data_IF_695377125699
#
_entry.id   IF_695377125699
#
_cell.length_a   1.000
_cell.length_b   1.000
_cell.length_c   1.000
_cell.angle_alpha   90.00
_cell.angle_beta   90.00
_cell.angle_gamma   90.00
#
_symmetry.space_group_name_H-M   'P 1'
#
loop_
_entity.id
_entity.type
_entity.pdbx_description
1 polymer ?
#
# COMPACT_ATOMS: atom_id res chain seq x y z
N UNK A 1 -13.34 21.02 -8.44
CA UNK A 1 -12.19 21.10 -7.15
C UNK A 1 -10.72 21.31 -8.36
N UNK A 2 -9.63 22.34 -7.55
CA UNK A 2 -8.40 22.33 -8.23
C UNK A 2 -7.61 21.09 -8.24
N UNK A 3 -7.97 20.27 -7.31
CA UNK A 3 -7.35 19.20 -6.81
C UNK A 3 -7.72 17.89 -7.68
N UNK A 4 -8.64 18.61 -8.92
CA UNK A 4 -9.19 17.21 -9.57
C UNK A 4 -8.44 17.51 -11.10
N UNK A 5 -7.87 18.04 -11.26
CA UNK A 5 -6.77 18.90 -12.65
C UNK A 5 -5.78 17.70 -13.42
N UNK A 6 -5.54 16.31 -12.39
CA UNK A 6 -4.80 15.63 -12.47
C UNK A 6 -5.68 14.22 -12.14
N UNK A 7 -5.77 13.28 -12.62
CA UNK A 7 -6.08 12.00 -12.44
C UNK A 7 -5.35 11.24 -11.16
N UNK A 8 -5.55 10.39 -10.51
CA UNK A 8 -4.97 9.56 -9.30
C UNK A 8 -3.39 9.09 -9.76
N UNK A 9 -3.43 8.34 -10.97
CA UNK A 9 -2.07 8.01 -11.16
C UNK A 9 -1.36 8.89 -11.75
N UNK A 10 -1.70 9.90 -12.14
CA UNK A 10 -0.79 11.24 -13.27
C UNK A 10 -0.19 11.71 -11.94
N UNK A 11 -1.22 12.30 -10.74
CA UNK A 11 -0.67 12.62 -9.37
C UNK A 11 0.01 11.94 -8.51
N UNK A 12 0.39 10.77 -8.51
CA UNK A 12 1.50 9.72 -8.75
C UNK A 12 2.76 10.00 -8.83
N UNK A 13 2.86 10.57 -9.97
CA UNK A 13 3.94 10.33 -10.55
C UNK A 13 5.05 12.02 -10.18
N UNK A 14 6.19 11.36 -9.12
CA UNK A 14 6.92 12.74 -8.85
C UNK A 14 7.58 13.18 -9.73
N UNK A 15 7.85 14.69 -9.84
CA UNK A 15 8.63 15.61 -10.74
C UNK A 15 7.78 15.73 -11.72
N UNK A 16 6.56 15.60 -11.96
CA UNK A 16 5.28 15.63 -13.23
C UNK A 16 5.96 16.80 -14.04
N UNK A 17 6.46 17.60 -13.27
CA UNK A 17 6.80 19.23 -14.11
C UNK A 17 7.28 18.83 -14.83
N UNK A 18 8.51 18.25 -15.14
CA UNK A 18 9.75 18.33 -15.87
C UNK A 18 9.40 17.15 -16.64
N UNK A 19 8.12 16.22 -16.78
CA UNK A 19 8.22 15.62 -17.37
C UNK A 19 7.62 15.59 -18.94
N UNK A 20 7.92 15.42 -20.03
CA UNK A 20 6.75 15.41 -21.66
C UNK A 20 5.59 15.20 -21.02
N UNK A 21 4.14 15.82 -21.60
CA UNK A 21 3.19 15.17 -21.81
C UNK A 21 2.94 13.47 -21.97
N UNK A 22 3.76 12.99 -23.17
CA UNK A 22 3.66 11.95 -23.74
C UNK A 22 4.03 10.52 -23.01
N UNK A 23 5.30 11.22 -22.26
CA UNK A 23 5.93 10.35 -21.37
C UNK A 23 5.60 10.07 -19.92
N UNK A 24 5.01 11.52 -19.53
CA UNK A 24 3.62 11.18 -18.67
C UNK A 24 2.37 10.33 -18.77
N UNK A 25 1.84 10.44 -19.75
CA UNK A 25 0.94 9.90 -20.35
C UNK A 25 1.44 8.27 -20.24
N UNK A 26 2.58 7.87 -20.65
CA UNK A 26 3.00 6.26 -20.95
C UNK A 26 3.55 5.89 -19.13
N UNK A 27 3.82 6.39 -18.53
CA UNK A 27 4.32 6.16 -17.00
C UNK A 27 3.02 6.07 -16.35
N UNK A 28 2.02 6.70 -16.39
CA UNK A 28 0.57 6.69 -16.08
C UNK A 28 0.32 5.37 -16.03
N UNK A 29 -0.17 5.09 -17.25
CA UNK A 29 -0.59 4.06 -18.06
C UNK A 29 0.17 2.58 -17.39
N UNK A 30 1.69 2.37 -17.39
CA UNK A 30 2.45 1.57 -16.58
C UNK A 30 2.09 0.97 -15.27
N UNK A 31 1.71 2.35 -13.93
CA UNK A 31 1.46 2.18 -12.97
C UNK A 31 0.10 1.45 -12.88
N UNK A 32 -0.70 1.33 -13.92
CA UNK A 32 -1.90 0.63 -13.98
C UNK A 32 -1.74 -0.96 -13.93
N UNK A 33 -0.47 -0.99 -14.94
CA UNK A 33 -0.27 -2.69 -15.23
C UNK A 33 0.90 -3.23 -14.29
N UNK A 34 1.42 -2.85 -13.12
CA UNK A 34 2.13 -3.01 -12.15
C UNK A 34 1.53 -4.34 -11.63
N UNK A 35 2.45 -5.65 -11.22
CA UNK A 35 1.85 -6.51 -10.55
C UNK A 35 2.08 -6.59 -9.27
N UNK A 36 1.34 -6.89 -8.16
CA UNK A 36 1.84 -6.70 -6.56
C UNK A 36 2.91 -7.74 -6.55
N UNK A 37 3.31 -7.49 -5.84
CA UNK A 37 4.97 -8.12 -5.08
C UNK A 37 4.08 -8.34 -4.00
N UNK A 38 5.67 -9.79 -3.92
CA UNK A 38 5.23 -10.36 -2.59
C UNK A 38 6.15 -9.78 -1.29
N UNK A 39 7.15 -8.93 -1.75
CA UNK A 39 7.36 -7.78 -0.52
C UNK A 39 7.93 -7.03 -1.46
N UNK A 40 6.70 -5.60 -1.54
CA UNK A 40 6.33 -4.56 -2.11
C UNK A 40 7.48 -3.60 -1.33
N UNK A 41 8.09 -2.30 -1.77
CA UNK A 41 8.41 -1.40 -0.44
C UNK A 41 8.04 -0.39 -1.04
N UNK A 42 8.00 0.77 -0.07
CA UNK A 42 7.44 2.14 -0.16
C UNK A 42 8.48 2.92 -1.42
N UNK A 43 8.04 4.06 -1.93
CA UNK A 43 8.57 4.65 -2.71
C UNK A 43 9.75 5.54 -1.74
N UNK A 44 11.17 5.90 -2.35
CA UNK A 44 12.19 6.71 -1.53
C UNK A 44 11.59 8.09 -1.46
N UNK A 45 10.95 8.36 -3.28
CA UNK A 45 11.10 9.47 -3.60
C UNK A 45 9.12 9.69 -4.03
N UNK A 46 8.39 10.47 -3.38
CA UNK A 46 6.88 10.15 -3.41
C UNK A 46 6.04 11.59 -3.86
N UNK A 47 4.99 11.40 -3.75
CA UNK A 47 4.29 12.86 -3.87
C UNK A 47 3.32 13.56 -2.84
N UNK A 48 3.39 12.33 -1.69
CA UNK A 48 2.93 12.87 -0.91
C UNK A 48 0.79 12.26 -0.46
N UNK A 49 0.59 11.57 -1.58
CA UNK A 49 -0.72 11.06 -1.74
C UNK A 49 -0.69 9.58 -1.33
N UNK A 50 0.32 8.85 -1.51
CA UNK A 50 0.23 7.19 -1.71
C UNK A 50 -0.06 6.89 -0.50
N UNK A 51 -0.32 7.16 1.05
CA UNK A 51 -1.03 6.80 1.72
C UNK A 51 -2.52 7.17 2.08
N UNK A 52 -2.67 8.45 1.25
CA UNK A 52 -4.45 8.65 0.87
C UNK A 52 -4.82 7.29 -0.11
N UNK A 53 -4.04 7.23 -1.19
CA UNK A 53 -4.54 6.37 -2.55
C UNK A 53 -4.68 5.15 -1.61
N UNK A 54 -4.11 4.31 -0.77
CA UNK A 54 -4.04 3.32 -0.26
C UNK A 54 -4.96 2.44 0.83
N UNK A 55 -5.28 4.03 1.46
CA UNK A 55 -6.60 3.60 2.06
C UNK A 55 -7.79 3.92 1.57
N UNK A 56 -7.87 4.93 0.58
CA UNK A 56 -9.01 5.18 -0.24
C UNK A 56 -9.65 4.29 -1.10
N UNK A 57 -8.62 3.57 -1.56
CA UNK A 57 -8.55 2.30 -2.66
C UNK A 57 -9.21 0.76 -1.79
N UNK A 58 -8.97 1.16 -0.73
CA UNK A 58 -9.25 0.08 0.42
C UNK A 58 -8.17 -1.45 0.52
N UNK A 59 -6.75 -0.84 -0.27
CA UNK A 59 -5.92 -1.85 -0.45
C UNK A 59 -5.26 -1.89 1.31
N UNK A 60 -5.21 -0.59 2.05
CA UNK A 60 -4.81 -0.76 3.26
C UNK A 60 -6.43 -1.11 4.32
N UNK A 61 -6.17 -1.31 5.28
CA UNK A 61 -7.15 -1.68 6.48
C UNK A 61 -6.84 -0.59 7.42
N UNK A 62 -7.61 -0.13 8.08
CA UNK A 62 -7.93 1.12 8.93
C UNK A 62 -8.72 1.19 9.75
N UNK A 63 -8.21 1.54 10.96
CA UNK A 63 -9.35 1.09 12.47
C UNK A 63 -10.42 2.01 12.17
N UNK A 64 -11.85 1.53 12.33
CA UNK A 64 -13.28 2.37 12.40
C UNK A 64 -12.85 3.07 13.39
N UNK A 65 -12.74 2.52 14.62
CA UNK A 65 -12.78 3.27 16.33
C UNK A 65 -11.52 3.23 16.61
N UNK A 66 -11.46 4.15 17.97
CA UNK A 66 -10.63 4.47 18.96
C UNK A 66 -10.70 3.21 20.07
N UNK A 67 -9.63 2.56 19.88
CA UNK A 67 -9.25 1.58 21.18
C UNK A 67 -7.98 0.76 21.16
N UNK A 68 -8.36 -0.03 21.56
CA UNK A 68 -7.29 -1.38 22.37
C UNK A 68 -7.35 -2.49 21.61
N UNK A 69 -6.14 -3.11 20.86
CA UNK A 69 -5.97 -4.38 19.75
C UNK A 69 -6.41 -5.70 21.35
N UNK A 70 -7.06 -6.46 20.98
CA UNK A 70 -7.64 -7.37 22.38
C UNK A 70 -6.76 -8.55 21.93
N UNK A 71 -6.56 -8.84 20.59
CA UNK A 71 -6.43 -9.72 19.86
C UNK A 71 -5.97 -9.74 17.92
N UNK A 72 -5.17 -10.54 17.83
CA UNK A 72 -4.92 -10.10 16.25
C UNK A 72 -4.32 -11.87 16.05
N UNK A 73 -4.72 -11.95 14.81
CA UNK A 73 -4.17 -13.03 13.76
C UNK A 73 -4.25 -12.86 12.42
N UNK A 74 -3.80 -13.78 11.83
CA UNK A 74 -3.64 -13.46 10.06
C UNK A 74 -5.52 -13.05 9.37
N UNK A 75 -6.57 -13.83 10.34
CA UNK A 75 -7.05 -13.40 9.83
C UNK A 75 -8.25 -12.24 10.68
N UNK A 76 -8.08 -12.17 11.72
CA UNK A 76 -9.35 -11.48 12.12
C UNK A 76 -8.37 -10.60 13.31
N UNK A 77 -8.65 -9.03 13.50
CA UNK A 77 -8.70 -8.52 14.69
C UNK A 77 -9.73 -7.81 15.53
N UNK A 78 -9.44 -7.97 16.85
CA UNK A 78 -10.21 -7.44 17.87
C UNK A 78 -9.84 -6.28 18.12
N UNK A 79 -10.88 -5.37 17.85
CA UNK A 79 -10.26 -4.07 18.82
C UNK A 79 -11.61 -3.70 20.10
N UNK A 80 -11.45 -3.80 21.30
CA UNK A 80 -11.78 -3.10 22.41
C UNK A 80 -11.98 -1.34 21.86
N UNK A 81 -13.14 -0.56 21.96
CA UNK A 81 -13.42 0.29 21.85
C UNK A 81 -13.03 1.47 23.27
N UNK A 82 -12.89 2.14 23.16
CA UNK A 82 -12.03 3.25 24.17
C UNK A 82 -13.63 4.65 24.39
N UNK A 83 -14.53 4.19 23.43
CA UNK A 83 -15.19 5.29 23.65
C UNK A 83 -17.04 4.54 24.54
N UNK A 84 -17.09 3.75 24.67
CA UNK A 84 -17.89 2.81 25.53
C UNK A 84 -17.91 3.44 27.15
N UNK A 85 -18.68 3.94 27.95
CA UNK A 85 -18.89 4.04 28.99
C UNK A 85 -19.61 2.96 29.52
N UNK A 86 -18.83 2.79 30.51
CA UNK A 86 -19.10 1.26 31.28
C UNK A 86 -20.30 1.02 31.72
N UNK A 87 -21.54 2.04 32.02
CA UNK A 87 -22.73 2.52 32.20
C UNK A 87 -23.82 1.58 31.68
N UNK A 88 -23.65 1.13 30.03
CA UNK A 88 -24.25 0.34 29.25
C UNK A 88 -24.07 -1.22 28.95
N UNK A 89 -22.77 -1.38 29.84
CA UNK A 89 -22.02 -2.89 29.65
C UNK A 89 -22.29 -4.05 29.94
N UNK A 90 -23.83 -4.21 29.92
CA UNK A 90 -24.53 -5.43 30.07
C UNK A 90 -23.80 -6.25 28.88
N UNK A 91 -23.95 -6.26 28.34
CA UNK A 91 -23.53 -6.92 27.07
C UNK A 91 -21.90 -6.70 26.82
N UNK A 92 -21.08 -7.71 27.22
CA UNK A 92 -19.65 -7.60 27.02
C UNK A 92 -19.55 -7.80 25.43
N UNK A 93 -20.39 -8.37 24.65
CA UNK A 93 -20.33 -8.40 23.18
C UNK A 93 -20.25 -7.05 22.64
N UNK A 94 -20.39 -6.04 22.86
CA UNK A 94 -20.59 -4.70 22.25
C UNK A 94 -19.78 -3.71 21.90
N UNK A 95 -18.71 -3.75 22.94
CA UNK A 95 -17.54 -3.34 22.86
C UNK A 95 -16.21 -3.65 21.98
N UNK A 96 -16.65 -4.72 21.79
CA UNK A 96 -15.47 -5.67 20.45
C UNK A 96 -16.17 -5.16 19.15
N UNK A 97 -14.80 -4.81 18.61
CA UNK A 97 -15.17 -4.34 17.13
C UNK A 97 -14.12 -5.84 16.54
N UNK A 98 -15.22 -6.58 15.41
CA UNK A 98 -13.93 -7.83 14.65
C UNK A 98 -14.04 -7.02 13.38
N UNK A 99 -12.83 -7.20 13.11
CA UNK A 99 -12.57 -7.02 11.96
C UNK A 99 -11.85 -7.93 11.02
N UNK A 100 -12.29 -8.79 9.65
CA UNK A 100 -11.86 -9.48 9.28
C UNK A 100 -10.53 -9.12 8.20
N UNK A 101 -9.87 -9.79 7.90
CA UNK A 101 -8.67 -10.12 6.63
C UNK A 101 -8.72 -10.28 5.40
N UNK A 102 -8.60 -9.62 4.01
CA UNK A 102 -9.13 -10.85 3.35
C UNK A 102 -7.48 -11.57 2.78
N UNK A 103 -8.05 -12.70 3.08
CA UNK A 103 -6.52 -13.69 2.91
C UNK A 103 -6.82 -14.41 1.60
N UNK A 104 -5.83 -14.24 0.53
CA UNK A 104 -5.75 -15.18 -0.58
C UNK A 104 -6.90 -14.90 -1.74
N UNK A 105 -7.98 -14.35 -1.82
CA UNK A 105 -8.40 -13.77 -2.53
C UNK A 105 -8.37 -13.36 -3.66
N UNK A 106 -7.93 -14.25 -4.50
CA UNK A 106 -8.05 -14.21 -6.33
C UNK A 106 -8.85 -13.18 -6.93
N UNK A 107 -7.80 -11.91 -7.95
CA UNK A 107 -8.53 -11.14 -8.77
C UNK A 107 -8.61 -11.60 -9.93
N UNK A 108 -9.44 -10.98 -10.42
CA UNK A 108 -9.70 -10.76 -12.09
C UNK A 108 -8.95 -11.26 -13.00
N UNK A 109 -7.84 -10.59 -12.31
CA UNK A 109 -6.81 -10.31 -13.22
C UNK A 109 -5.41 -11.48 -13.07
N UNK A 110 -6.17 -12.51 -12.08
CA UNK A 110 -5.37 -13.91 -11.37
C UNK A 110 -3.91 -13.50 -10.86
N UNK A 111 -4.23 -12.03 -10.12
CA UNK A 111 -3.44 -11.73 -9.20
C UNK A 111 -3.87 -12.00 -7.46
N UNK A 112 -3.34 -11.76 -6.39
CA UNK A 112 -3.79 -12.05 -5.05
C UNK A 112 -4.18 -11.05 -4.16
N UNK A 113 -5.24 -11.11 -3.53
CA UNK A 113 -5.26 -10.04 -2.46
C UNK A 113 -5.20 -10.56 -1.19
N UNK A 114 -4.07 -10.72 -0.90
CA UNK A 114 -3.86 -10.99 0.58
C UNK A 114 -3.21 -9.86 1.93
N UNK A 115 -4.18 -9.46 3.04
CA UNK A 115 -4.19 -8.52 3.93
C UNK A 115 -3.39 -9.21 4.83
N UNK A 116 -2.23 -8.57 5.23
CA UNK A 116 -1.56 -8.74 6.47
C UNK A 116 -1.48 -8.34 7.36
N UNK A 117 -1.80 -8.19 9.00
CA UNK A 117 -1.44 -7.04 10.16
C UNK A 117 -0.31 -6.40 10.46
N UNK A 118 -0.27 -5.59 10.61
CA UNK A 118 0.98 -4.43 11.13
C UNK A 118 0.88 -4.34 12.63
N UNK A 119 -0.24 -4.47 13.39
CA UNK A 119 -0.45 -4.64 14.67
C UNK A 119 0.06 -5.50 15.31
N UNK A 120 0.28 -5.36 16.61
CA UNK A 120 0.16 -6.42 17.76
C UNK A 120 -1.24 -6.24 18.92
N UNK A 121 -1.07 -7.32 19.78
CA UNK A 121 -1.82 -7.04 21.00
C UNK A 121 -1.67 -6.75 21.92
N UNK A 122 -2.00 -5.65 22.09
CA UNK A 122 -2.00 -4.44 23.21
C UNK A 122 -1.60 -3.11 22.39
N UNK A 123 -1.51 -3.15 21.63
CA UNK A 123 -1.43 -1.33 20.57
C UNK A 123 -2.67 -0.72 20.64
N UNK A 124 -2.61 0.35 21.23
CA UNK A 124 -3.32 1.66 21.55
C UNK A 124 -3.89 2.22 19.55
N UNK A 125 -5.02 2.05 19.23
CA UNK A 125 -5.14 2.55 17.84
C UNK A 125 -5.84 3.89 18.24
N UNK A 126 -5.67 4.52 17.27
CA UNK A 126 -6.84 5.99 17.11
C UNK A 126 -7.77 5.55 15.50
N UNK A 127 -9.19 6.40 15.62
CA UNK A 127 -9.68 6.35 13.95
C UNK A 127 -8.76 6.34 13.25
N UNK A 128 -8.86 5.60 12.23
CA UNK A 128 -7.89 6.10 10.55
C UNK A 128 -6.38 5.29 10.65
N UNK A 129 -6.08 4.94 12.04
CA UNK A 129 -4.78 4.48 12.11
C UNK A 129 -4.50 2.83 10.86
N UNK A 130 -4.14 2.83 10.49
CA UNK A 130 -3.72 1.20 9.68
C UNK A 130 -3.46 0.07 9.98
N UNK A 131 -4.17 -0.48 10.05
CA UNK A 131 -4.24 -1.81 10.98
C UNK A 131 -3.48 -3.54 10.31
N UNK A 132 -4.25 -3.30 8.86
CA UNK A 132 -3.45 -3.84 7.90
C UNK A 132 -3.04 -3.61 6.63
N UNK A 133 -1.87 -3.90 5.80
CA UNK A 133 -1.13 -4.17 4.80
C UNK A 133 -2.07 -4.76 3.98
N UNK A 134 -2.48 -4.62 2.57
CA UNK A 134 -2.91 -5.39 1.42
C UNK A 134 -2.24 -5.35 -0.03
N UNK A 135 -2.69 -5.87 -0.87
CA UNK A 135 -1.81 -5.76 -2.45
C UNK A 135 -1.15 -4.37 -2.58
N UNK A 136 0.26 -4.41 -2.73
CA UNK A 136 0.85 -3.08 -3.60
C UNK A 136 0.96 -2.18 -2.21
N UNK A 137 1.05 -2.50 -1.20
CA UNK A 137 1.09 -1.13 -0.02
C UNK A 137 2.16 -1.68 0.82
N UNK A 138 2.71 -1.13 1.62
CA UNK A 138 4.18 -1.45 2.59
C UNK A 138 3.64 0.03 3.40
N UNK A 139 3.50 -0.35 4.84
CA UNK A 139 2.86 0.32 6.55
C UNK A 139 2.40 1.23 5.95
N UNK A 140 1.28 0.51 5.53
CA UNK A 140 -0.08 2.06 4.90
C UNK A 140 -0.08 2.88 3.76
N UNK A 141 1.32 2.86 3.00
CA UNK A 141 1.68 3.63 1.86
C UNK A 141 1.35 3.01 0.25
N UNK A 142 0.94 3.23 -0.65
CA UNK A 142 1.03 2.16 -1.98
C UNK A 142 2.55 2.40 -2.20
N UNK A 143 2.92 0.90 -2.43
CA UNK A 143 3.84 0.37 -2.80
C UNK A 143 4.08 -0.48 -4.26
N UNK A 144 4.37 0.10 -5.65
CA UNK A 144 3.98 -0.74 -6.82
C UNK A 144 5.17 -1.70 -7.05
N UNK A 145 6.11 -1.53 -6.42
CA UNK A 145 7.45 -2.18 -6.77
C UNK A 145 8.45 -2.00 -5.70
N UNK A 146 9.55 -1.90 -5.81
CA UNK A 146 10.59 -2.26 -5.20
C UNK A 146 11.96 -1.11 -5.72
N UNK A 147 12.88 -0.35 -4.70
CA UNK A 147 13.25 0.80 -4.80
C UNK A 147 14.91 0.26 -4.96
N UNK A 148 15.23 0.45 -6.47
CA UNK A 148 16.81 -0.27 -7.19
C UNK A 148 17.67 0.83 -7.15
N UNK A 149 18.83 0.59 -6.72
CA UNK A 149 20.09 1.56 -7.28
C UNK A 149 20.32 1.40 -8.24
N UNK A 150 20.06 2.52 -9.42
CA UNK A 150 20.84 2.76 -10.57
C UNK A 150 21.73 3.42 -10.98
N UNK A 151 22.78 3.41 -11.81
CA UNK A 151 23.58 4.18 -12.37
C UNK A 151 23.50 4.64 -13.91
N UNK A 152 23.71 5.97 -13.81
CA UNK A 152 22.94 6.40 -15.28
C UNK A 152 24.80 6.89 -15.89
N UNK A 153 24.95 5.45 -16.82
CA UNK A 153 26.22 5.75 -17.12
C UNK A 153 26.40 5.08 -18.96
N UNK A 154 26.97 5.32 -20.02
CA UNK A 154 26.92 4.07 -20.80
C UNK A 154 28.26 2.72 -20.61
N UNK A 155 27.29 1.87 -20.51
CA UNK A 155 28.03 0.28 -20.25
C UNK A 155 28.87 -0.41 -21.73
N UNK A 156 29.45 -0.04 -22.08
CA UNK A 156 30.35 -0.90 -23.43
C UNK A 156 29.05 -1.38 -24.35
N UNK A 157 27.99 -0.31 -24.07
CA UNK A 157 27.20 -0.08 -25.56
C UNK A 157 25.74 -1.11 -25.51
N UNK A 158 26.16 -2.08 -24.31
CA UNK A 158 24.72 -2.72 -23.55
C UNK A 158 23.61 -1.95 -23.43
N UNK A 159 24.03 -0.97 -23.04
CA UNK A 159 22.23 -0.04 -23.03
C UNK A 159 22.24 1.25 -23.46
N UNK A 160 22.55 0.80 -24.78
CA UNK A 160 22.37 1.71 -26.13
C UNK A 160 20.50 2.24 -26.01
N UNK A 161 20.53 3.23 -26.85
CA UNK A 161 19.15 3.37 -26.53
C UNK A 161 18.17 3.55 -25.50
N UNK A 162 17.07 2.74 -25.43
CA UNK A 162 16.31 2.47 -24.44
C UNK A 162 16.61 0.62 -23.52
N UNK A 163 17.28 -0.01 -24.07
CA UNK A 163 18.00 -0.84 -23.70
C UNK A 163 18.55 -0.31 -22.08
N UNK A 164 18.04 -1.33 -21.25
CA UNK A 164 18.70 -1.60 -19.47
C UNK A 164 19.50 -2.95 -19.16
N UNK A 165 20.27 -2.54 -18.60
CA UNK A 165 21.30 -3.58 -17.93
C UNK A 165 20.80 -3.96 -16.43
N UNK A 166 20.89 -4.78 -16.13
CA UNK A 166 19.83 -5.04 -14.90
C UNK A 166 20.85 -6.48 -14.18
N UNK A 167 21.25 -6.37 -13.13
CA UNK A 167 22.01 -7.16 -12.50
C UNK A 167 21.05 -8.60 -12.19
N UNK A 168 22.32 -9.47 -11.92
CA UNK A 168 21.43 -11.13 -12.15
C UNK A 168 20.54 -11.04 -10.33
N UNK A 169 21.14 -10.62 -10.01
CA UNK A 169 20.66 -10.59 -8.33
C UNK A 169 19.30 -10.53 -8.27
N UNK A 170 18.78 -9.49 -9.35
CA UNK A 170 17.22 -9.15 -9.45
C UNK A 170 16.23 -10.35 -9.72
N UNK A 171 16.64 -10.97 -11.20
CA UNK A 171 15.94 -11.95 -11.79
C UNK A 171 15.78 -13.39 -10.30
N UNK A 172 17.68 -13.45 -9.45
CA UNK A 172 17.71 -14.41 -8.67
C UNK A 172 16.71 -14.26 -7.20
N UNK A 173 16.66 -13.04 -6.87
CA UNK A 173 15.40 -12.71 -5.50
C UNK A 173 14.71 -12.50 -5.65
N UNK A 174 13.88 -12.17 -7.03
CA UNK A 174 12.63 -12.24 -7.42
C UNK A 174 12.19 -10.94 -7.28
N UNK A 175 13.31 -9.78 -7.50
CA UNK A 175 12.86 -8.29 -7.10
C UNK A 175 11.76 -7.47 -8.14
#
# INVERSE_FOLDING_TARGET
>A
SPNQILSVAAALIPFLEHDDANRALMGSNMQRQSVPLMKPQSPIVGTGIEAKVAVDSRSAVVSPVAGKVVYVDSEFCHIKRKDVVDSLALFEGENIVKIEFKKFHRTNQNTVHNQRPLVSEGDELKVGTVIADGASTDKGELALGSNIRVAFMPWRGYNFEDAIVVSERLVKDDV
#
